data_IF_130145572053
#
_entry.id   IF_130145572053
#
_cell.length_a   1.000
_cell.length_b   1.000
_cell.length_c   1.000
_cell.angle_alpha   90.00
_cell.angle_beta   90.00
_cell.angle_gamma   90.00
#
_symmetry.space_group_name_H-M   'P 1'
#
loop_
_entity.id
_entity.type
_entity.pdbx_description
1 polymer ?
2 non-polymer ?
3 non-polymer ?
4 water ?
#
# COMPACT_ATOMS: atom_id res chain seq x y z
N UNK A 4 8.75 15.75 24.18
CA UNK A 4 7.56 16.27 23.46
C UNK A 4 7.92 16.56 21.99
N UNK A 5 7.44 15.76 21.05
CA UNK A 5 7.33 16.17 19.63
C UNK A 5 6.41 15.24 18.84
N UNK A 6 5.99 15.71 17.69
CA UNK A 6 5.17 14.97 16.73
C UNK A 6 5.99 14.86 15.46
N UNK A 7 6.05 13.70 14.85
CA UNK A 7 6.64 13.51 13.50
C UNK A 7 5.56 13.06 12.55
N UNK A 8 5.44 13.76 11.41
CA UNK A 8 4.48 13.45 10.33
C UNK A 8 5.23 12.85 9.17
N UNK A 9 4.73 11.74 8.64
CA UNK A 9 5.22 11.11 7.40
C UNK A 9 4.04 10.86 6.51
N UNK A 10 4.31 10.70 5.21
CA UNK A 10 3.26 10.53 4.20
C UNK A 10 3.43 9.18 3.50
N UNK A 11 2.33 8.48 3.29
CA UNK A 11 2.24 7.30 2.46
C UNK A 11 1.31 7.61 1.30
N UNK A 12 1.53 6.94 0.20
CA UNK A 12 0.62 6.90 -0.97
C UNK A 12 0.26 5.45 -1.21
N UNK A 13 -1.00 5.12 -1.06
CA UNK A 13 -1.59 3.86 -1.56
C UNK A 13 -2.19 4.12 -2.94
N UNK A 14 -2.15 3.16 -3.82
CA UNK A 14 -2.76 3.33 -5.15
C UNK A 14 -2.98 2.04 -5.83
N UNK A 15 -3.70 2.09 -6.94
CA UNK A 15 -3.87 0.93 -7.79
C UNK A 15 -4.04 1.38 -9.20
N UNK A 16 -3.72 0.48 -10.11
CA UNK A 16 -4.01 0.56 -11.55
C UNK A 16 -4.81 -0.67 -11.96
N UNK A 17 -5.75 -0.49 -12.86
CA UNK A 17 -6.52 -1.60 -13.46
C UNK A 17 -6.80 -1.32 -14.93
N UNK A 18 -6.78 -2.35 -15.74
CA UNK A 18 -7.12 -2.27 -17.18
C UNK A 18 -7.57 -3.65 -17.67
N UNK A 19 -8.25 -3.69 -18.80
CA UNK A 19 -8.72 -4.94 -19.46
C UNK A 19 -7.52 -5.82 -19.78
N UNK A 20 -7.64 -7.10 -19.51
CA UNK A 20 -6.66 -8.13 -19.93
C UNK A 20 -6.95 -8.46 -21.38
N UNK A 21 -5.93 -8.49 -22.25
CA UNK A 21 -6.03 -8.99 -23.64
C UNK A 21 -5.53 -10.44 -23.67
N UNK A 22 -6.45 -11.39 -23.53
CA UNK A 22 -6.15 -12.84 -23.52
C UNK A 22 -7.31 -13.60 -24.16
N UNK A 23 -7.23 -14.94 -24.31
CA UNK A 23 -8.30 -15.72 -24.94
C UNK A 23 -9.66 -15.53 -24.25
N UNK A 24 -10.74 -15.63 -25.02
CA UNK A 24 -12.15 -15.51 -24.52
C UNK A 24 -12.35 -16.47 -23.35
N UNK A 25 -11.60 -17.62 -23.34
CA UNK A 25 -11.82 -18.80 -22.45
C UNK A 25 -10.93 -18.69 -21.20
N UNK A 26 -10.20 -17.58 -21.04
CA UNK A 26 -9.61 -17.18 -19.75
C UNK A 26 -10.58 -16.24 -19.03
N UNK A 27 -10.97 -16.60 -17.82
CA UNK A 27 -12.03 -15.93 -17.03
C UNK A 27 -11.61 -14.55 -16.57
N UNK A 28 -10.33 -14.33 -16.33
CA UNK A 28 -9.82 -13.03 -15.79
C UNK A 28 -9.95 -11.95 -16.87
N UNK A 29 -10.70 -10.90 -16.55
CA UNK A 29 -11.01 -9.79 -17.47
C UNK A 29 -9.99 -8.68 -17.31
N UNK A 30 -9.33 -8.58 -16.16
CA UNK A 30 -8.55 -7.37 -15.77
C UNK A 30 -7.17 -7.78 -15.26
N UNK A 31 -6.19 -6.95 -15.57
CA UNK A 31 -4.89 -6.85 -14.84
C UNK A 31 -4.98 -5.70 -13.84
N UNK A 32 -4.51 -5.92 -12.65
CA UNK A 32 -4.41 -4.81 -11.68
C UNK A 32 -3.12 -4.88 -10.90
N UNK A 33 -2.80 -3.77 -10.31
CA UNK A 33 -1.58 -3.57 -9.52
C UNK A 33 -1.95 -2.65 -8.38
N UNK A 34 -1.69 -3.07 -7.15
CA UNK A 34 -1.90 -2.22 -5.96
C UNK A 34 -0.53 -1.93 -5.35
N UNK A 35 -0.36 -0.77 -4.72
CA UNK A 35 0.95 -0.43 -4.12
C UNK A 35 0.79 0.44 -2.88
N UNK A 36 1.90 0.51 -2.14
CA UNK A 36 2.21 1.52 -1.11
C UNK A 36 3.61 2.10 -1.41
N UNK A 37 3.73 3.41 -1.50
CA UNK A 37 5.01 4.10 -1.77
C UNK A 37 5.07 5.36 -0.89
N UNK A 38 6.23 5.99 -0.86
CA UNK A 38 6.42 7.34 -0.34
C UNK A 38 6.25 8.36 -1.44
N UNK A 39 6.12 9.64 -1.08
CA UNK A 39 6.32 10.74 -2.02
C UNK A 39 7.75 10.70 -2.62
N UNK A 40 7.95 11.39 -3.74
CA UNK A 40 9.28 11.46 -4.44
C UNK A 40 10.34 11.92 -3.44
N UNK A 41 11.54 11.37 -3.52
CA UNK A 41 12.69 11.84 -2.73
C UNK A 41 12.46 11.51 -1.24
N UNK A 42 11.45 10.70 -0.92
CA UNK A 42 11.28 10.09 0.45
C UNK A 42 11.51 8.59 0.34
N UNK A 43 12.01 7.98 1.39
CA UNK A 43 12.37 6.53 1.38
C UNK A 43 11.72 5.86 2.59
N UNK A 44 10.48 5.41 2.44
CA UNK A 44 9.63 4.92 3.57
C UNK A 44 10.23 3.61 4.11
N UNK A 45 11.16 2.99 3.38
CA UNK A 45 11.81 1.74 3.84
C UNK A 45 12.51 1.98 5.17
N UNK A 46 12.93 3.22 5.46
CA UNK A 46 13.57 3.56 6.75
C UNK A 46 12.63 3.31 7.94
N UNK A 47 11.30 3.39 7.78
CA UNK A 47 10.38 3.22 8.95
C UNK A 47 9.38 2.09 8.71
N UNK A 48 9.27 1.59 7.49
CA UNK A 48 8.37 0.46 7.11
C UNK A 48 9.15 -0.87 7.18
N UNK A 49 8.74 -1.73 8.09
CA UNK A 49 9.27 -3.13 8.22
C UNK A 49 8.74 -3.95 7.02
N UNK A 50 7.46 -3.85 6.71
CA UNK A 50 6.83 -4.66 5.64
C UNK A 50 5.46 -4.15 5.35
N UNK A 51 4.93 -4.53 4.18
CA UNK A 51 3.52 -4.27 3.82
C UNK A 51 2.87 -5.60 3.46
N UNK A 52 1.72 -5.87 4.05
CA UNK A 52 0.90 -7.05 3.81
C UNK A 52 -0.35 -6.64 3.11
N UNK A 53 -0.56 -7.17 1.90
CA UNK A 53 -1.80 -7.02 1.13
C UNK A 53 -2.63 -8.28 1.31
N UNK A 54 -3.86 -8.14 1.79
CA UNK A 54 -4.81 -9.25 2.02
C UNK A 54 -5.77 -9.32 0.86
N UNK A 55 -5.46 -10.15 -0.14
CA UNK A 55 -6.26 -10.32 -1.35
C UNK A 55 -7.56 -11.07 -0.99
N UNK A 56 -8.54 -11.01 -1.87
CA UNK A 56 -9.75 -11.86 -1.83
C UNK A 56 -9.35 -13.33 -1.60
N UNK A 57 -10.10 -14.04 -0.77
CA UNK A 57 -9.81 -15.44 -0.31
C UNK A 57 -9.73 -16.38 -1.52
N UNK A 58 -10.27 -15.99 -2.67
CA UNK A 58 -10.27 -16.81 -3.92
C UNK A 58 -8.89 -16.85 -4.57
N UNK A 59 -8.02 -15.88 -4.31
CA UNK A 59 -6.65 -15.86 -4.88
C UNK A 59 -5.78 -16.94 -4.22
N UNK A 60 -4.81 -17.52 -4.93
CA UNK A 60 -3.80 -18.37 -4.29
C UNK A 60 -2.89 -17.52 -3.39
N UNK A 61 -2.54 -18.06 -2.22
CA UNK A 61 -1.74 -17.38 -1.16
C UNK A 61 -2.20 -15.94 -1.02
N UNK A 62 -3.41 -15.69 -0.46
CA UNK A 62 -4.01 -14.35 -0.49
C UNK A 62 -3.31 -13.32 0.41
N UNK A 63 -2.56 -13.79 1.39
CA UNK A 63 -1.77 -12.90 2.27
C UNK A 63 -0.41 -12.63 1.59
N UNK A 64 -0.28 -11.50 0.88
CA UNK A 64 0.93 -11.16 0.08
C UNK A 64 1.80 -10.17 0.87
N UNK A 65 3.07 -10.52 1.12
CA UNK A 65 4.02 -9.73 1.94
C UNK A 65 5.09 -9.17 1.02
N UNK A 66 5.36 -7.89 1.15
CA UNK A 66 6.55 -7.19 0.61
C UNK A 66 7.37 -6.66 1.77
N UNK A 67 8.55 -7.23 2.00
CA UNK A 67 9.41 -6.85 3.12
C UNK A 67 10.32 -5.71 2.70
N UNK A 68 10.35 -5.38 1.40
CA UNK A 68 11.15 -4.24 0.90
C UNK A 68 10.46 -3.70 -0.34
N UNK A 69 10.83 -2.49 -0.79
CA UNK A 69 10.24 -1.91 -1.98
C UNK A 69 10.65 -2.69 -3.21
N UNK A 70 9.80 -2.78 -4.24
CA UNK A 70 8.50 -2.11 -4.25
C UNK A 70 7.47 -2.86 -3.39
N UNK A 71 6.66 -2.11 -2.64
CA UNK A 71 5.51 -2.64 -1.91
C UNK A 71 4.33 -2.67 -2.86
N UNK A 72 4.17 -3.79 -3.55
CA UNK A 72 3.16 -3.89 -4.62
C UNK A 72 2.75 -5.33 -4.84
N UNK A 73 1.55 -5.49 -5.33
CA UNK A 73 1.04 -6.79 -5.83
C UNK A 73 0.53 -6.54 -7.22
N UNK A 74 0.91 -7.39 -8.16
CA UNK A 74 0.38 -7.39 -9.55
C UNK A 74 -0.42 -8.68 -9.76
N UNK A 75 -1.61 -8.57 -10.28
CA UNK A 75 -2.53 -9.74 -10.39
C UNK A 75 -3.43 -9.57 -11.61
N UNK A 76 -4.10 -10.65 -11.97
CA UNK A 76 -5.27 -10.66 -12.87
C UNK A 76 -6.50 -11.01 -12.04
N UNK A 77 -7.69 -10.56 -12.47
CA UNK A 77 -8.93 -10.79 -11.69
C UNK A 77 -10.16 -10.54 -12.50
N UNK A 78 -11.33 -10.86 -11.95
CA UNK A 78 -12.61 -10.67 -12.67
C UNK A 78 -13.54 -9.73 -11.90
N UNK A 79 -13.13 -9.20 -10.75
CA UNK A 79 -13.97 -8.31 -9.89
C UNK A 79 -13.12 -7.50 -8.93
N UNK A 80 -13.60 -6.31 -8.56
CA UNK A 80 -13.01 -5.51 -7.49
C UNK A 80 -13.33 -6.11 -6.15
N UNK A 81 -12.71 -5.62 -5.11
CA UNK A 81 -12.97 -6.03 -3.72
C UNK A 81 -12.34 -5.02 -2.79
N UNK A 82 -12.62 -5.15 -1.50
CA UNK A 82 -12.01 -4.37 -0.41
C UNK A 82 -10.79 -5.12 0.08
N UNK A 83 -9.63 -4.46 0.04
CA UNK A 83 -8.34 -5.05 0.34
C UNK A 83 -7.81 -4.44 1.63
N UNK A 84 -7.75 -5.21 2.75
CA UNK A 84 -6.95 -4.80 3.89
C UNK A 84 -5.48 -4.68 3.45
N UNK A 85 -4.85 -3.56 3.80
CA UNK A 85 -3.38 -3.32 3.58
C UNK A 85 -2.78 -2.94 4.93
N UNK A 86 -1.89 -3.78 5.49
CA UNK A 86 -1.22 -3.47 6.76
C UNK A 86 0.17 -2.98 6.45
N UNK A 87 0.52 -1.84 7.00
CA UNK A 87 1.88 -1.25 6.90
C UNK A 87 2.50 -1.39 8.27
N UNK A 88 3.46 -2.30 8.41
CA UNK A 88 4.13 -2.55 9.70
C UNK A 88 5.32 -1.60 9.84
N UNK A 89 5.56 -1.10 11.05
CA UNK A 89 6.61 -0.11 11.35
C UNK A 89 7.81 -0.81 11.99
N UNK A 90 9.00 -0.31 11.71
CA UNK A 90 10.25 -0.61 12.48
C UNK A 90 10.23 0.15 13.82
N UNK A 91 9.16 0.00 14.58
CA UNK A 91 8.92 0.71 15.87
C UNK A 91 9.03 -0.35 16.97
N UNK A 92 9.62 -0.05 18.10
CA UNK A 92 9.68 -1.05 19.21
C UNK A 92 8.45 -0.87 20.13
N UNK A 93 7.73 0.27 20.01
CA UNK A 93 6.54 0.53 20.88
C UNK A 93 5.31 0.81 19.99
N UNK A 94 4.20 1.10 20.60
CA UNK A 94 2.92 1.35 19.89
C UNK A 94 2.99 2.72 19.25
N UNK A 95 2.46 2.87 18.03
CA UNK A 95 1.82 1.77 17.32
C UNK A 95 2.79 0.98 16.42
N UNK A 96 2.55 -0.30 16.27
CA UNK A 96 3.47 -1.23 15.55
C UNK A 96 3.09 -1.29 14.07
N UNK A 97 1.86 -0.96 13.72
CA UNK A 97 1.38 -1.03 12.32
C UNK A 97 0.15 -0.13 12.17
N UNK A 98 -0.31 0.01 10.93
CA UNK A 98 -1.61 0.66 10.60
C UNK A 98 -2.26 -0.16 9.51
N UNK A 99 -3.58 -0.36 9.59
CA UNK A 99 -4.35 -1.12 8.61
C UNK A 99 -5.26 -0.16 7.85
N UNK A 100 -5.12 -0.16 6.54
CA UNK A 100 -5.97 0.58 5.58
C UNK A 100 -6.96 -0.41 4.98
N UNK A 101 -8.16 0.05 4.68
CA UNK A 101 -9.18 -0.69 3.92
C UNK A 101 -9.23 -0.08 2.52
N UNK A 102 -8.62 -0.75 1.55
CA UNK A 102 -8.38 -0.20 0.24
C UNK A 102 -9.46 -0.70 -0.72
N UNK A 103 -10.12 0.26 -1.38
CA UNK A 103 -11.14 0.00 -2.40
C UNK A 103 -10.44 -0.32 -3.72
N UNK A 104 -10.19 -1.61 -4.00
CA UNK A 104 -9.64 -2.04 -5.33
C UNK A 104 -10.80 -2.22 -6.32
N UNK A 105 -11.16 -1.17 -7.04
CA UNK A 105 -12.20 -1.21 -8.08
C UNK A 105 -11.55 -1.32 -9.48
N UNK A 106 -12.23 -2.02 -10.39
CA UNK A 106 -11.82 -2.21 -11.80
C UNK A 106 -12.58 -1.22 -12.69
N UNK A 107 -12.07 -0.98 -13.89
CA UNK A 107 -12.76 -0.19 -14.95
C UNK A 107 -13.73 -1.14 -15.65
N UNK A 108 -15.00 -0.95 -15.43
CA UNK A 108 -16.07 -1.76 -16.06
C UNK A 108 -16.58 -0.99 -17.26
N UNK A 109 -17.23 -1.68 -18.22
CA UNK A 109 -18.11 -1.09 -19.24
C UNK A 109 -17.26 -0.33 -20.28
N UNK A 110 -16.11 -0.90 -20.67
CA UNK A 110 -15.14 -0.26 -21.57
C UNK A 110 -14.76 1.17 -21.15
N UNK A 111 -14.67 1.45 -19.85
CA UNK A 111 -14.12 2.73 -19.32
C UNK A 111 -12.59 2.71 -19.39
N UNK A 112 -11.92 3.88 -19.50
CA UNK A 112 -10.47 3.90 -19.53
C UNK A 112 -9.85 3.22 -18.32
N UNK A 113 -8.56 2.87 -18.37
CA UNK A 113 -7.87 2.27 -17.23
C UNK A 113 -8.02 3.09 -15.94
N UNK A 114 -8.02 2.39 -14.80
CA UNK A 114 -8.00 3.01 -13.44
C UNK A 114 -6.57 3.36 -13.14
N UNK A 115 -6.35 4.55 -12.61
CA UNK A 115 -5.04 4.97 -12.04
C UNK A 115 -5.34 5.89 -10.84
N UNK A 116 -5.47 5.34 -9.63
CA UNK A 116 -5.90 6.08 -8.41
C UNK A 116 -4.77 6.13 -7.40
N UNK A 117 -4.78 7.18 -6.64
CA UNK A 117 -3.83 7.42 -5.55
C UNK A 117 -4.61 7.89 -4.36
N UNK A 118 -4.32 7.32 -3.23
CA UNK A 118 -4.88 7.72 -1.95
C UNK A 118 -3.71 8.12 -1.04
N UNK A 119 -3.69 9.37 -0.63
CA UNK A 119 -2.57 9.95 0.14
C UNK A 119 -2.93 9.91 1.62
N UNK A 120 -2.12 9.26 2.43
CA UNK A 120 -2.34 9.13 3.89
C UNK A 120 -1.21 9.85 4.64
N UNK A 121 -1.59 10.67 5.62
CA UNK A 121 -0.66 11.30 6.58
C UNK A 121 -0.65 10.49 7.84
N UNK A 122 0.51 10.06 8.28
CA UNK A 122 0.63 9.44 9.59
C UNK A 122 1.26 10.46 10.52
N UNK A 123 0.71 10.58 11.73
CA UNK A 123 1.21 11.44 12.80
C UNK A 123 1.69 10.56 13.95
N UNK A 124 2.98 10.54 14.21
CA UNK A 124 3.57 9.84 15.36
C UNK A 124 3.78 10.85 16.50
N UNK A 125 3.07 10.67 17.58
CA UNK A 125 3.21 11.47 18.82
C UNK A 125 4.33 10.86 19.68
N UNK A 126 5.32 11.66 20.04
CA UNK A 126 6.35 11.31 21.05
C UNK A 126 6.94 9.94 20.70
N UNK A 127 7.42 9.71 19.46
CA UNK A 127 8.15 8.49 19.13
C UNK A 127 9.42 8.38 19.96
N UNK A 128 9.88 7.16 20.21
CA UNK A 128 11.22 6.92 20.81
C UNK A 128 12.30 7.63 19.97
N UNK A 129 13.43 7.92 20.59
CA UNK A 129 14.64 8.46 19.93
C UNK A 129 14.87 7.69 18.63
N UNK A 130 14.99 6.38 18.75
CA UNK A 130 15.35 5.46 17.65
C UNK A 130 14.36 5.65 16.50
N UNK A 131 13.06 5.49 16.78
CA UNK A 131 12.02 5.45 15.73
C UNK A 131 11.90 6.86 15.13
N UNK A 132 12.05 7.88 15.94
CA UNK A 132 12.00 9.27 15.45
C UNK A 132 13.06 9.43 14.35
N UNK A 133 14.23 8.83 14.52
CA UNK A 133 15.35 9.01 13.56
C UNK A 133 14.97 8.29 12.26
N UNK A 134 14.37 7.10 12.37
CA UNK A 134 13.88 6.32 11.18
C UNK A 134 12.88 7.18 10.40
N UNK A 135 11.92 7.78 11.09
CA UNK A 135 10.89 8.64 10.47
C UNK A 135 11.57 9.82 9.77
N UNK A 136 12.58 10.41 10.40
CA UNK A 136 13.22 11.61 9.83
C UNK A 136 14.09 11.17 8.65
N UNK A 137 14.79 10.04 8.77
CA UNK A 137 15.58 9.46 7.65
C UNK A 137 14.66 9.26 6.43
N UNK A 138 13.39 8.88 6.64
CA UNK A 138 12.42 8.58 5.57
C UNK A 138 11.87 9.85 4.93
N UNK A 139 12.19 11.03 5.50
CA UNK A 139 11.65 12.33 5.05
C UNK A 139 10.50 12.82 5.91
N UNK A 140 10.26 12.21 7.07
CA UNK A 140 9.34 12.73 8.11
C UNK A 140 9.64 14.19 8.49
N UNK A 141 8.63 14.89 8.95
CA UNK A 141 8.73 16.32 9.39
C UNK A 141 8.33 16.42 10.85
N UNK A 142 9.13 17.11 11.65
CA UNK A 142 8.87 17.33 13.08
C UNK A 142 7.90 18.49 13.26
N UNK A 143 7.19 18.50 14.39
CA UNK A 143 6.40 19.64 14.93
C UNK A 143 6.58 19.67 16.45
N UNK A 144 6.31 20.83 17.08
CA UNK A 144 6.51 21.08 18.53
C UNK A 144 5.20 21.57 19.15
X LIG B 1 -6.11 -14.22 -10.56
X LIG B 1 -13.00 -13.04 -6.94
X LIG B 1 -2.86 -15.15 -10.61
X LIG B 1 -12.12 -10.81 -6.95
X LIG B 1 -13.23 -10.38 -6.23
X LIG B 1 -10.85 -12.61 -8.17
X LIG B 1 -10.47 -11.92 -9.11
X LIG B 1 -12.00 -12.15 -7.33
X LIG B 1 -14.10 -12.62 -6.21
X LIG B 1 -14.21 -11.28 -5.88
X LIG B 1 -15.93 -10.62 -4.85
X LIG B 1 -10.34 -13.83 -7.86
X LIG B 1 -9.18 -14.47 -8.39
X LIG B 1 -8.29 -13.88 -9.29
X LIG B 1 -7.16 -14.57 -9.70
X LIG B 1 -5.31 -15.27 -10.59
X LIG B 1 -5.76 -16.29 -9.82
X LIG B 1 -6.95 -15.87 -9.24
X LIG B 1 -7.82 -16.49 -8.35
X LIG B 1 -8.94 -15.78 -7.94
X LIG B 1 -4.06 -15.38 -11.40
X LIG B 1 -2.50 -16.36 -9.85
X LIG B 1 -1.26 -16.14 -8.98
X LIG B 1 -0.09 -15.65 -9.79
X LIG B 1 -0.48 -14.46 -10.65
X LIG B 1 -1.73 -14.76 -11.46
X LIG C 1 7.74 9.44 3.82
X LIG C 1 6.90 8.58 4.59
X LIG C 1 7.97 10.74 4.49
X LIG C 1 6.83 11.55 4.49
X LIG D 1 0.49 5.83 12.76
X LIG D 1 -0.57 4.91 12.75
X LIG D 1 0.21 7.04 13.57
X LIG D 1 0.54 6.89 14.94
X LIG E 1 -0.51 -3.24 -14.34
X LIG E 1 -0.57 -4.65 -14.28
X LIG E 1 -1.62 -2.67 -15.12
X LIG E 1 -2.83 -2.64 -14.41
X LIG F 1 -10.38 -12.02 -20.89
X LIG F 1 -11.54 -12.74 -21.16
X LIG F 1 -9.39 -12.10 -21.98
X LIG F 1 -9.46 -11.01 -22.89
X LIG G 1 5.89 -12.46 7.55
X LIG G 1 4.81 -11.58 7.54
X LIG G 1 5.70 -13.59 6.62
X LIG G 1 6.73 -13.68 5.66
#
# INVERSE_FOLDING_TARGET
MDNQCTVQVRLELGHRAQLRKKPTTEGFTHDWMVFVRGPEQCDIQHFVEKVVFWLHDSFPKPRRVCKEPPYKVEESGYAGFIMPIEVHFKNKEEPRKVCFTYDLFLNLEGNPPVNHLRCEKLTFNNPTTEFRYKLLRAGGVMVMPEGAHHHHHH
M82 N1 C2 N3 C4 C5 C6 O C3 C1 C I N C7 C12 C11 C13 N2 C10 C9 C8 C14 C19 C18 C17 C16 C15
EDO C1 O1 C2 O2
EDO C1 O1 C2 O2
EDO C1 O1 C2 O2
EDO C1 O1 C2 O2
EDO C1 O1 C2 O2
#
